data_IF_919783970707
#
_entry.id   IF_919783970707
#
_cell.length_a   1.000
_cell.length_b   1.000
_cell.length_c   1.000
_cell.angle_alpha   90.00
_cell.angle_beta   90.00
_cell.angle_gamma   90.00
#
_symmetry.space_group_name_H-M   'P 1'
#
loop_
_entity.id
_entity.type
_entity.pdbx_description
1 polymer ?
#
# COMPACT_ATOMS: atom_id res chain seq x y z
N UNK A 1 -7.93 19.76 -17.75
CA UNK A 1 -8.98 19.03 -17.61
C UNK A 1 -9.98 19.15 -16.35
N UNK A 2 -11.01 19.76 -16.14
CA UNK A 2 -12.11 19.76 -15.48
C UNK A 2 -12.53 18.34 -14.98
N UNK A 3 -12.43 18.04 -13.74
CA UNK A 3 -12.80 16.92 -12.91
C UNK A 3 -14.13 16.97 -12.36
N UNK A 4 -15.25 16.36 -12.80
CA UNK A 4 -16.61 16.42 -12.52
C UNK A 4 -16.42 15.05 -11.42
N UNK A 5 -16.64 15.89 -10.39
CA UNK A 5 -16.58 14.73 -8.84
C UNK A 5 -18.30 14.25 -8.88
N UNK A 6 -18.82 13.21 -8.95
CA UNK A 6 -20.72 12.52 -8.66
C UNK A 6 -20.31 12.66 -7.63
N UNK A 7 -21.46 13.46 -7.02
CA UNK A 7 -22.34 13.27 -5.96
C UNK A 7 -23.52 12.82 -5.63
N UNK A 8 -23.66 12.18 -4.31
CA UNK A 8 -24.60 11.37 -4.13
C UNK A 8 -25.82 11.94 -2.88
N UNK A 9 -26.95 11.76 -2.89
CA UNK A 9 -28.23 12.49 -2.45
C UNK A 9 -28.99 11.13 -1.80
N UNK A 10 -29.10 11.02 -0.28
CA UNK A 10 -30.25 10.05 -0.10
C UNK A 10 -31.73 10.95 0.39
N UNK A 11 -32.61 10.15 -0.04
CA UNK A 11 -33.89 10.50 0.49
C UNK A 11 -34.39 9.59 1.14
N UNK A 12 -35.03 10.12 2.27
CA UNK A 12 -35.91 9.39 3.56
C UNK A 12 -37.15 8.66 2.21
N UNK A 13 -37.81 9.04 1.11
CA UNK A 13 -38.70 8.33 0.72
C UNK A 13 -38.47 7.76 -0.70
N UNK A 14 -38.57 6.82 -1.21
CA UNK A 14 -38.73 6.61 -2.34
C UNK A 14 -39.08 6.95 -3.24
N UNK A 15 -40.70 7.67 -3.22
CA UNK A 15 -41.43 8.35 -3.70
C UNK A 15 -40.68 9.90 -4.07
N UNK A 16 -40.20 10.62 -3.30
CA UNK A 16 -39.85 11.52 -3.42
C UNK A 16 -38.32 11.37 -4.35
N UNK A 17 -37.64 10.59 -4.27
CA UNK A 17 -36.18 10.21 -4.79
C UNK A 17 -36.59 10.16 -6.14
N UNK A 18 -37.05 9.43 -6.68
CA UNK A 18 -38.30 9.24 -8.05
C UNK A 18 -39.15 10.43 -8.47
N UNK A 19 -39.24 11.17 -8.00
CA UNK A 19 -40.07 12.49 -8.58
C UNK A 19 -38.77 13.44 -8.76
N UNK A 20 -37.82 13.69 -7.56
CA UNK A 20 -37.32 14.25 -7.96
C UNK A 20 -35.86 14.49 -8.82
N UNK A 21 -35.66 12.96 -9.19
CA UNK A 21 -34.57 12.16 -10.13
C UNK A 21 -35.91 12.79 -11.35
N UNK A 22 -36.52 12.25 -11.64
CA UNK A 22 -37.65 12.65 -13.38
C UNK A 22 -37.88 14.39 -13.32
N UNK A 23 -37.91 14.60 -12.37
CA UNK A 23 -38.56 16.69 -12.40
C UNK A 23 -36.97 16.91 -12.71
N UNK A 24 -35.99 16.98 -12.30
CA UNK A 24 -35.16 17.48 -12.51
C UNK A 24 -33.82 16.98 -13.47
N UNK A 25 -33.58 15.81 -13.75
CA UNK A 25 -33.14 15.63 -14.75
C UNK A 25 -33.19 16.05 -16.19
N UNK A 26 -32.57 16.69 -16.81
CA UNK A 26 -32.56 16.96 -18.02
C UNK A 26 -32.70 18.76 -17.93
N UNK A 27 -33.53 19.35 -16.87
CA UNK A 27 -33.85 20.40 -16.40
C UNK A 27 -32.20 21.42 -16.16
N UNK A 28 -32.07 22.59 -16.31
CA UNK A 28 -31.33 23.52 -16.31
C UNK A 28 -31.22 24.08 -14.98
N UNK A 29 -29.91 23.70 -14.22
CA UNK A 29 -29.84 24.36 -12.69
C UNK A 29 -30.64 25.51 -12.43
N UNK A 30 -30.07 26.57 -13.39
CA UNK A 30 -30.86 27.90 -13.26
C UNK A 30 -29.87 28.62 -11.86
N UNK A 31 -31.43 29.34 -11.21
CA UNK A 31 -30.94 30.20 -10.30
C UNK A 31 -30.24 31.94 -10.53
N UNK A 32 -29.44 32.64 -10.06
CA UNK A 32 -28.80 33.80 -10.40
C UNK A 32 -28.18 33.74 -11.31
N UNK A 33 -28.93 34.64 -12.80
CA UNK A 33 -27.85 34.59 -14.24
C UNK A 33 -26.22 34.55 -13.38
N UNK A 34 -25.91 35.30 -12.97
CA UNK A 34 -24.28 35.27 -12.39
C UNK A 34 -24.04 34.07 -11.85
N UNK A 35 -24.43 33.77 -11.36
CA UNK A 35 -23.95 31.74 -10.97
C UNK A 35 -23.37 30.98 -12.09
N UNK A 36 -21.86 30.80 -11.63
CA UNK A 36 -21.64 29.83 -12.41
C UNK A 36 -21.87 28.04 -13.24
N UNK A 37 -22.96 28.00 -12.07
CA UNK A 37 -23.83 26.81 -13.01
C UNK A 37 -25.37 27.32 -13.31
N UNK A 38 -25.60 28.75 -14.02
CA UNK A 38 -26.86 28.69 -14.04
C UNK A 38 -27.02 28.22 -15.62
N UNK A 39 -26.11 27.87 -16.44
CA UNK A 39 -26.53 27.38 -17.61
C UNK A 39 -25.90 25.47 -17.49
N UNK A 40 -25.80 24.96 -16.51
CA UNK A 40 -25.66 23.60 -16.28
C UNK A 40 -26.72 23.10 -16.02
N UNK A 41 -26.51 21.41 -16.65
CA UNK A 41 -28.00 20.84 -16.94
C UNK A 41 -27.51 19.39 -15.87
N UNK A 42 -28.45 19.62 -14.88
CA UNK A 42 -28.88 18.43 -13.92
C UNK A 42 -28.74 16.98 -14.48
N UNK A 43 -28.11 16.59 -14.28
CA UNK A 43 -27.36 14.57 -14.53
C UNK A 43 -27.68 13.88 -13.52
N UNK A 44 -28.97 13.39 -13.11
CA UNK A 44 -29.45 12.92 -11.90
C UNK A 44 -30.03 11.55 -12.25
N UNK A 45 -29.51 10.53 -11.66
CA UNK A 45 -30.63 9.04 -11.92
C UNK A 45 -30.77 8.48 -10.40
N UNK A 46 -32.06 8.03 -10.10
CA UNK A 46 -32.65 7.18 -9.26
C UNK A 46 -32.20 5.60 -8.99
N UNK A 47 -31.45 5.27 -8.08
CA UNK A 47 -31.12 4.19 -7.81
C UNK A 47 -32.08 3.38 -6.97
N UNK A 48 -32.35 2.54 -7.36
CA UNK A 48 -33.01 1.27 -6.57
C UNK A 48 -32.54 0.58 -5.47
N UNK A 49 -33.04 0.31 -4.15
CA UNK A 49 -32.16 -0.51 -3.46
C UNK A 49 -30.99 0.04 -2.73
N UNK A 50 -30.63 1.00 -3.54
CA UNK A 50 -29.70 1.30 -2.65
C UNK A 50 -29.43 2.14 -1.71
N UNK A 51 -28.39 2.03 -0.98
CA UNK A 51 -28.35 3.04 0.45
C UNK A 51 -26.97 3.57 0.55
N UNK A 52 -26.81 5.04 1.41
CA UNK A 52 -25.67 5.30 1.32
C UNK A 52 -24.76 3.92 2.21
N UNK A 53 -25.18 3.60 2.85
CA UNK A 53 -24.39 2.28 3.90
C UNK A 53 -24.01 1.08 2.51
N UNK A 54 -24.04 1.22 1.46
CA UNK A 54 -23.62 -0.03 0.23
C UNK A 54 -22.38 0.75 -0.12
N UNK A 55 -22.81 2.06 -0.47
CA UNK A 55 -21.73 3.21 -1.01
C UNK A 55 -20.26 3.52 -0.46
N UNK A 56 -20.48 3.27 1.38
CA UNK A 56 -19.51 3.53 1.84
C UNK A 56 -19.01 2.30 2.64
N UNK A 57 -19.62 1.84 2.36
CA UNK A 57 -18.96 -0.23 2.64
C UNK A 57 -18.14 -0.40 1.41
N UNK A 58 -18.65 -0.03 -0.31
CA UNK A 58 -18.09 -0.28 -0.89
C UNK A 58 -16.47 -0.16 -0.98
N UNK A 59 -16.27 1.85 -0.63
CA UNK A 59 -15.21 2.27 -0.53
C UNK A 59 -14.44 1.94 0.27
N UNK A 60 -14.54 1.36 1.82
CA UNK A 60 -14.39 1.28 2.98
C UNK A 60 -13.70 -0.24 2.33
N UNK A 61 -14.11 -1.17 1.84
CA UNK A 61 -13.64 -2.20 1.34
C UNK A 61 -12.44 -2.19 0.62
N UNK A 62 -12.74 -1.38 -0.65
CA UNK A 62 -11.46 -0.74 -2.16
C UNK A 62 -10.58 -0.60 -0.97
N UNK A 63 -10.41 0.65 -0.33
CA UNK A 63 -9.53 1.13 1.04
C UNK A 63 -8.86 -0.10 1.86
N UNK A 64 -9.39 -1.03 2.24
CA UNK A 64 -8.80 -1.90 3.21
C UNK A 64 -8.10 -2.77 2.09
N UNK A 65 -8.61 -3.32 1.63
CA UNK A 65 -7.58 -4.21 0.22
C UNK A 65 -6.55 -3.35 -0.38
N UNK A 66 -6.80 -2.10 -0.49
CA UNK A 66 -5.37 -1.68 -0.76
C UNK A 66 -4.85 -1.03 -0.03
N UNK A 67 -4.80 -1.10 1.60
CA UNK A 67 -3.74 -0.76 2.34
C UNK A 67 -3.42 -2.40 2.98
N UNK A 68 -4.38 -3.39 2.96
CA UNK A 68 -3.50 -4.18 3.01
C UNK A 68 -2.55 -5.40 2.01
N UNK A 69 -2.83 -4.60 0.35
CA UNK A 69 -1.75 -5.07 -0.39
C UNK A 69 -0.62 -4.23 -0.33
N UNK A 70 -0.75 -3.17 0.43
CA UNK A 70 0.46 -2.44 0.55
C UNK A 70 1.30 -2.81 1.58
N UNK A 71 0.69 -2.90 2.86
CA UNK A 71 1.35 -3.39 4.19
C UNK A 71 1.68 -5.11 3.51
N UNK A 72 1.51 -5.87 2.99
CA UNK A 72 2.18 -6.89 2.15
C UNK A 72 3.13 -6.46 1.86
N UNK A 73 3.30 -5.89 0.78
CA UNK A 73 4.32 -5.51 0.09
C UNK A 73 5.39 -5.12 0.74
N UNK A 74 4.96 -3.87 1.87
CA UNK A 74 6.29 -3.42 2.74
C UNK A 74 6.71 -4.46 3.51
N UNK A 75 5.59 -5.08 3.85
CA UNK A 75 6.31 -6.47 4.84
C UNK A 75 6.78 -7.52 4.19
N UNK A 76 6.74 -7.91 2.75
CA UNK A 76 7.90 -8.26 1.79
C UNK A 76 9.30 -7.87 1.81
N UNK A 77 9.41 -6.57 1.61
CA UNK A 77 10.53 -5.51 1.23
C UNK A 77 11.49 -5.67 2.59
N UNK A 78 10.72 -5.48 3.49
CA UNK A 78 11.18 -5.59 4.89
C UNK A 78 11.90 -7.02 5.42
N UNK A 79 11.23 -8.48 5.28
CA UNK A 79 11.53 -9.35 5.46
C UNK A 79 12.75 -10.14 4.40
N UNK A 80 13.01 -9.49 3.13
CA UNK A 80 13.90 -9.41 2.19
C UNK A 80 15.31 -8.64 2.76
N UNK A 81 15.04 -7.21 2.95
CA UNK A 81 16.35 -6.54 3.79
C UNK A 81 16.45 -7.18 5.33
N UNK A 82 15.86 -7.37 5.97
CA UNK A 82 16.45 -8.24 6.99
C UNK A 82 17.35 -9.87 6.73
N UNK A 83 16.78 -10.24 6.04
CA UNK A 83 17.30 -11.11 5.32
C UNK A 83 18.70 -11.15 4.71
N UNK A 84 18.42 -10.21 3.87
CA UNK A 84 20.47 -9.68 3.00
C UNK A 84 21.64 -9.29 4.33
N UNK A 85 20.54 -8.45 5.66
CA UNK A 85 21.36 -7.90 6.11
C UNK A 85 22.01 -9.15 7.25
N UNK A 86 21.14 -10.39 7.75
CA UNK A 86 21.37 -11.59 8.22
C UNK A 86 22.38 -11.98 7.85
N UNK A 87 22.60 -12.50 6.36
CA UNK A 87 23.17 -13.08 5.55
C UNK A 87 24.77 -12.72 5.39
N UNK A 88 24.63 -10.94 5.44
CA UNK A 88 25.61 -10.13 5.43
C UNK A 88 26.75 -10.44 6.83
N UNK A 89 26.15 -10.39 7.93
CA UNK A 89 26.50 -10.35 9.13
C UNK A 89 26.72 -11.89 9.40
N UNK A 90 26.20 -13.02 8.72
CA UNK A 90 26.78 -14.48 9.06
C UNK A 90 27.97 -14.33 8.30
N UNK A 91 28.17 -14.16 6.74
CA UNK A 91 29.06 -14.04 6.22
C UNK A 91 30.45 -13.20 6.60
N UNK A 92 30.62 -12.29 7.85
CA UNK A 92 31.33 -11.39 8.35
C UNK A 92 31.78 -12.29 9.51
N UNK A 93 30.92 -12.69 10.27
CA UNK A 93 31.60 -14.07 11.39
C UNK A 93 32.28 -14.86 10.96
N UNK A 94 31.74 -15.71 9.94
CA UNK A 94 32.12 -16.75 9.09
C UNK A 94 33.51 -16.31 8.64
N UNK A 95 33.65 -14.86 8.30
CA UNK A 95 35.23 -14.73 7.34
C UNK A 95 35.84 -14.05 9.04
N UNK A 96 35.76 -13.79 9.93
CA UNK A 96 36.12 -13.79 11.07
C UNK A 96 36.69 -15.40 11.70
N UNK A 97 35.97 -16.27 11.74
CA UNK A 97 36.32 -17.54 12.40
C UNK A 97 37.03 -17.89 11.31
N UNK A 98 36.79 -18.18 9.96
CA UNK A 98 38.00 -18.82 9.19
C UNK A 98 39.42 -17.97 9.19
N UNK A 99 39.40 -16.79 9.40
CA UNK A 99 40.58 -16.00 9.66
C UNK A 99 41.50 -16.47 10.89
N UNK A 100 40.92 -17.03 11.99
CA UNK A 100 41.16 -17.54 13.24
C UNK A 100 41.75 -18.93 13.11
N UNK A 101 40.88 -19.89 12.75
CA UNK A 101 41.27 -20.77 12.55
C UNK A 101 42.73 -20.64 11.63
N UNK A 102 42.62 -20.15 10.82
CA UNK A 102 43.90 -20.54 9.60
C UNK A 102 45.14 -19.78 10.45
N UNK A 103 44.85 -18.85 11.30
CA UNK A 103 45.84 -18.48 11.96
C UNK A 103 46.87 -19.35 13.10
N UNK A 104 45.66 -20.03 13.66
CA UNK A 104 45.78 -21.28 14.93
C UNK A 104 46.88 -22.28 13.82
N UNK A 105 46.07 -22.58 12.92
CA UNK A 105 46.91 -23.02 11.84
C UNK A 105 48.64 -23.23 11.80
N UNK A 106 48.30 -22.17 11.21
CA UNK A 106 49.67 -21.66 10.88
C UNK A 106 50.68 -21.63 12.32
N UNK A 107 50.20 -21.28 13.27
CA UNK A 107 50.73 -20.91 14.18
C UNK A 107 51.67 -22.71 15.40
N UNK A 108 50.51 -23.18 14.65
CA UNK A 108 50.96 -25.33 15.05
C UNK A 108 52.13 -25.72 14.19
N UNK A 109 51.96 -25.16 13.08
CA UNK A 109 52.57 -25.34 11.92
C UNK A 109 53.78 -24.76 12.56
N UNK A 110 53.53 -23.44 12.67
CA UNK A 110 55.28 -22.97 12.88
C UNK A 110 56.46 -23.51 13.55
N UNK A 111 55.18 -23.85 14.98
CA UNK A 111 55.83 -24.36 16.56
C UNK A 111 55.75 -25.79 16.20
N UNK A 112 55.29 -26.69 15.37
CA UNK A 112 56.03 -27.82 14.60
C UNK A 112 57.04 -27.93 14.10
N UNK A 113 57.41 -26.89 13.12
CA UNK A 113 58.68 -26.76 12.39
C UNK A 113 59.86 -26.35 13.48
N UNK A 114 59.69 -25.52 14.36
CA UNK A 114 60.80 -24.87 15.47
C UNK A 114 61.22 -26.27 16.08
N UNK A 115 60.11 -27.24 16.66
CA UNK A 115 60.57 -28.23 17.23
C UNK A 115 61.50 -29.42 16.56
N UNK A 116 61.16 -29.22 15.34
CA UNK A 116 62.07 -30.33 14.28
C UNK A 116 63.61 -29.88 14.28
N UNK A 117 63.51 -28.34 14.17
CA UNK A 117 64.77 -27.89 14.08
C UNK A 117 65.73 -27.31 14.99
N UNK A 118 65.59 -28.38 16.22
CA UNK A 118 65.99 -28.11 17.74
C UNK A 118 66.80 -29.51 17.74
N UNK A 119 65.97 -30.88 17.07
CA UNK A 119 66.63 -31.76 17.39
C UNK A 119 67.49 -32.59 16.50
N UNK A 120 68.40 -31.43 15.73
CA UNK A 120 69.41 -32.29 14.42
C UNK A 120 70.78 -31.81 15.38
#
# INVERSE_FOLDING_TARGET
MEQYLPLWVEFAKKSVAKRVANLLNGEQIGGKKRSSFYYDIWNIKYLRKFKWDDLVGEIAEKTHIREQKLTLEITAAKKQRDHYLSNAEKSRTQKFIRERIEKKKYTVIDQSNDVLLIDT
#
